data_IF_546173437158
#
_entry.id   IF_546173437158
#
_cell.length_a   1.000
_cell.length_b   1.000
_cell.length_c   1.000
_cell.angle_alpha   90.00
_cell.angle_beta   90.00
_cell.angle_gamma   90.00
#
_symmetry.space_group_name_H-M   'P 1'
#
loop_
_entity.id
_entity.type
_entity.pdbx_description
1 polymer ?
#
# COMPACT_ATOMS: atom_id res chain seq x y z
N UNK A 1 -25.97 9.25 1.39
CA UNK A 1 -25.62 7.72 0.43
C UNK A 1 -26.40 7.48 -0.88
N UNK A 2 -27.32 7.85 -1.55
CA UNK A 2 -27.49 7.33 -2.83
C UNK A 2 -26.18 7.58 -3.88
N UNK A 3 -25.88 9.36 -3.84
CA UNK A 3 -25.09 9.82 -4.39
C UNK A 3 -23.47 8.68 -4.82
N UNK A 4 -23.16 8.75 -3.97
CA UNK A 4 -21.41 8.05 -3.12
C UNK A 4 -22.07 6.60 -3.99
N UNK A 5 -22.98 6.06 -3.94
CA UNK A 5 -23.37 4.82 -4.36
C UNK A 5 -23.12 4.59 -6.00
N UNK A 6 -23.85 5.70 -6.63
CA UNK A 6 -24.41 5.80 -7.96
C UNK A 6 -22.39 6.11 -8.62
N UNK A 7 -22.11 6.98 -7.85
CA UNK A 7 -20.65 7.63 -7.97
C UNK A 7 -19.43 5.95 -8.34
N UNK A 8 -19.40 5.13 -7.11
CA UNK A 8 -19.04 4.03 -6.74
C UNK A 8 -19.13 2.85 -7.91
N UNK A 9 -20.86 3.05 -8.28
CA UNK A 9 -21.19 1.76 -9.68
C UNK A 9 -20.75 2.50 -10.97
N UNK A 10 -20.89 4.00 -11.23
CA UNK A 10 -20.10 4.46 -12.48
C UNK A 10 -18.73 4.28 -12.58
N UNK A 11 -17.73 3.81 -11.31
CA UNK A 11 -16.50 3.94 -11.86
C UNK A 11 -16.40 2.47 -12.03
N UNK A 12 -17.23 1.84 -11.40
CA UNK A 12 -17.00 0.33 -11.73
C UNK A 12 -17.55 -0.48 -13.19
N UNK A 13 -18.03 0.23 -13.77
CA UNK A 13 -18.63 0.33 -14.96
C UNK A 13 -17.77 1.09 -16.20
N UNK A 14 -17.34 2.14 -15.78
CA UNK A 14 -16.62 2.48 -17.20
C UNK A 14 -15.07 2.53 -16.93
N UNK A 15 -14.93 2.09 -15.50
CA UNK A 15 -13.10 1.86 -14.77
C UNK A 15 -12.69 3.09 -15.24
N UNK A 16 -13.52 4.27 -15.31
CA UNK A 16 -12.71 5.99 -15.15
C UNK A 16 -13.26 6.63 -13.91
N UNK A 17 -11.65 6.74 -13.19
CA UNK A 17 -12.15 7.67 -11.97
C UNK A 17 -12.21 8.91 -12.31
N UNK A 18 -12.99 9.45 -11.41
CA UNK A 18 -13.00 11.52 -11.58
C UNK A 18 -11.74 11.80 -10.88
N UNK A 19 -11.48 12.68 -11.82
CA UNK A 19 -10.32 13.17 -11.39
C UNK A 19 -9.86 13.81 -9.80
N UNK A 20 -10.62 14.50 -9.04
CA UNK A 20 -10.63 14.68 -7.53
C UNK A 20 -10.85 13.64 -7.24
N UNK A 21 -10.89 12.48 -7.10
CA UNK A 21 -10.64 10.90 -6.31
C UNK A 21 -9.60 10.75 -6.54
N UNK A 22 -8.32 11.12 -7.62
CA UNK A 22 -7.20 10.70 -7.69
C UNK A 22 -5.96 11.69 -7.06
N UNK A 23 -6.66 12.86 -6.55
CA UNK A 23 -6.42 13.68 -5.46
C UNK A 23 -5.58 13.63 -4.49
N UNK A 24 -4.42 13.51 -3.73
CA UNK A 24 -4.34 13.38 -2.14
C UNK A 24 -3.48 13.99 -2.08
N UNK A 25 -3.65 14.72 -0.53
CA UNK A 25 -2.61 15.56 0.27
C UNK A 25 -1.44 14.74 1.00
N UNK A 26 -0.41 15.05 0.71
CA UNK A 26 0.92 14.40 1.79
C UNK A 26 1.42 15.32 2.58
N UNK A 27 1.35 14.86 3.91
CA UNK A 27 1.67 15.69 5.11
C UNK A 27 3.12 14.69 5.48
N UNK A 28 3.59 15.47 5.13
CA UNK A 28 5.25 15.10 6.01
C UNK A 28 5.73 15.08 7.33
N UNK A 29 5.89 14.28 8.20
CA UNK A 29 6.06 13.94 9.49
C UNK A 29 7.32 14.06 9.40
N UNK A 30 8.31 14.77 10.79
CA UNK A 30 9.94 14.33 10.71
C UNK A 30 9.70 13.23 11.39
N UNK A 31 10.65 12.35 11.10
CA UNK A 31 11.28 11.43 12.16
C UNK A 31 12.05 12.12 13.16
N UNK A 32 12.49 10.86 14.33
CA UNK A 32 13.28 11.53 15.72
C UNK A 32 14.72 11.88 15.02
N UNK A 33 15.30 12.95 15.11
CA UNK A 33 16.81 13.56 14.43
C UNK A 33 16.13 14.50 13.91
N UNK A 34 17.60 15.18 12.98
CA UNK A 34 17.58 16.52 12.46
C UNK A 34 16.82 16.30 10.90
N UNK A 35 16.25 16.72 10.85
CA UNK A 35 15.08 16.73 9.59
C UNK A 35 15.55 17.67 8.64
N UNK A 36 16.85 17.57 7.82
CA UNK A 36 17.53 18.21 7.03
C UNK A 36 17.07 17.61 5.59
N UNK A 37 17.32 16.41 5.64
CA UNK A 37 17.22 15.91 4.28
C UNK A 37 15.65 14.98 3.93
N UNK A 38 15.06 15.04 2.96
CA UNK A 38 13.55 13.81 2.91
C UNK A 38 13.66 12.48 3.13
N UNK A 39 14.73 12.05 3.44
CA UNK A 39 14.73 10.29 3.83
C UNK A 39 14.83 10.54 5.28
N UNK A 40 14.45 11.90 6.11
CA UNK A 40 14.10 12.23 7.47
C UNK A 40 12.88 12.30 7.66
N UNK A 41 12.00 12.28 6.49
CA UNK A 41 10.16 12.17 6.64
C UNK A 41 9.89 11.04 6.63
N UNK A 42 8.59 10.98 7.23
CA UNK A 42 7.60 9.82 7.03
C UNK A 42 6.00 10.64 6.72
N UNK A 43 5.83 10.26 5.53
CA UNK A 43 4.22 10.73 4.92
C UNK A 43 2.95 9.90 4.94
N UNK A 44 1.97 10.97 5.32
CA UNK A 44 0.72 10.89 5.38
C UNK A 44 -0.38 10.91 4.57
N UNK A 45 -0.52 10.11 3.44
CA UNK A 45 -1.53 10.47 2.66
C UNK A 45 -3.01 10.91 3.30
N UNK A 46 -3.30 11.67 3.13
CA UNK A 46 -4.88 11.97 2.97
C UNK A 46 -5.53 12.30 1.86
N UNK A 47 -6.31 11.39 1.78
CA UNK A 47 -7.42 10.96 0.31
C UNK A 47 -9.26 11.09 1.11
N UNK A 48 -9.51 11.56 -0.60
CA UNK A 48 -10.92 11.82 0.03
C UNK A 48 -11.61 10.77 0.79
N UNK A 49 -12.67 11.57 1.53
CA UNK A 49 -13.72 9.80 2.15
C UNK A 49 -14.02 8.62 1.11
N UNK A 50 -14.84 9.31 -0.01
CA UNK A 50 -15.42 8.57 -1.07
C UNK A 50 -14.13 7.82 -2.08
N UNK A 51 -12.85 8.24 -2.00
CA UNK A 51 -11.71 7.37 -1.85
C UNK A 51 -11.66 6.58 -1.31
N UNK A 52 -11.80 6.46 -0.02
CA UNK A 52 -11.42 5.47 1.07
C UNK A 52 -12.42 4.68 1.12
N UNK A 53 -13.75 4.48 0.76
CA UNK A 53 -14.97 3.70 0.50
C UNK A 53 -14.97 2.84 -0.37
N UNK A 54 -14.46 3.39 -1.95
CA UNK A 54 -14.18 2.78 -2.98
C UNK A 54 -12.84 2.03 -2.98
N UNK A 55 -11.75 2.24 -2.06
CA UNK A 55 -10.55 1.24 -1.35
C UNK A 55 -10.95 0.44 -0.57
N UNK A 56 -11.90 0.54 0.11
CA UNK A 56 -12.54 -0.40 0.95
C UNK A 56 -13.01 -1.93 0.36
N UNK A 57 -14.11 -0.97 -1.32
CA UNK A 57 -14.88 -1.79 -2.22
C UNK A 57 -13.72 -2.52 -2.58
N UNK A 58 -12.70 -2.31 -3.07
CA UNK A 58 -11.27 -3.04 -4.04
C UNK A 58 -10.60 -4.26 -3.31
N UNK A 59 -10.36 -3.36 -1.83
CA UNK A 59 -9.99 -4.05 -1.15
C UNK A 59 -10.66 -5.95 -0.66
N UNK A 60 -12.10 -5.48 -0.32
CA UNK A 60 -12.72 -6.75 0.16
C UNK A 60 -12.59 -7.61 -0.85
N UNK A 61 -12.82 -7.34 -2.69
CA UNK A 61 -12.56 -7.84 -3.53
C UNK A 61 -11.30 -8.69 -3.71
N UNK A 62 -10.34 -7.86 -3.65
CA UNK A 62 -9.05 -8.78 -3.75
C UNK A 62 -8.46 -9.39 -2.60
N UNK A 63 -8.94 -9.50 -1.19
CA UNK A 63 -8.44 -9.99 -0.05
C UNK A 63 -9.41 -11.88 -0.83
N UNK A 64 -10.24 -12.06 -1.35
CA UNK A 64 -10.38 -13.12 -1.46
C UNK A 64 -9.71 -13.77 -2.00
N UNK A 65 -8.45 -13.30 -3.40
CA UNK A 65 -7.98 -14.00 -3.70
C UNK A 65 -6.83 -13.98 -3.14
N UNK A 66 -5.83 -12.94 -2.60
CA UNK A 66 -4.75 -12.50 -1.81
C UNK A 66 -5.14 -13.82 -0.28
N UNK A 67 -5.92 -13.70 -0.21
CA UNK A 67 -5.65 -14.93 1.03
C UNK A 67 -5.75 -16.43 1.32
N UNK A 68 -5.89 -16.44 -0.54
CA UNK A 68 -5.63 -18.07 -1.30
C UNK A 68 -4.24 -17.86 -1.10
N UNK A 69 -3.69 -17.22 -1.76
CA UNK A 69 -1.93 -17.20 -2.57
C UNK A 69 -0.96 -16.91 -1.31
N UNK A 70 -1.56 -15.94 -0.47
CA UNK A 70 -0.64 -15.92 0.74
C UNK A 70 -0.16 -17.00 1.46
N UNK A 71 1.43 -17.83 1.51
CA UNK A 71 1.74 -18.59 2.67
C UNK A 71 1.51 -17.89 4.11
N UNK A 72 1.43 -19.07 4.56
CA UNK A 72 0.53 -19.05 6.00
C UNK A 72 2.17 -18.79 7.18
N UNK A 73 2.96 -18.48 6.22
CA UNK A 73 4.26 -17.60 7.36
C UNK A 73 4.13 -16.39 6.82
N UNK A 74 3.30 -15.98 6.19
CA UNK A 74 3.04 -14.17 6.40
C UNK A 74 2.15 -14.15 7.20
N UNK A 75 2.58 -13.24 8.05
CA UNK A 75 2.50 -12.88 9.60
C UNK A 75 1.09 -11.08 9.56
N UNK A 76 2.14 -9.87 8.79
CA UNK A 76 1.42 -8.90 8.66
C UNK A 76 -0.24 -9.17 7.30
N UNK A 77 -0.64 -7.49 7.74
CA UNK A 77 -1.66 -7.84 6.47
C UNK A 77 -2.50 -8.78 6.38
N UNK A 78 -2.89 -9.53 7.40
CA UNK A 78 -3.93 -11.01 7.47
C UNK A 78 -4.45 -10.80 8.02
N UNK A 79 -5.92 -10.77 7.70
CA UNK A 79 -7.29 -10.96 8.82
C UNK A 79 -6.61 -11.66 10.02
N UNK A 80 -7.24 -11.68 11.15
CA UNK A 80 -6.96 -11.92 12.34
C UNK A 80 -5.75 -12.84 12.60
N UNK A 81 -4.47 -12.46 12.51
CA UNK A 81 -3.25 -11.98 12.75
C UNK A 81 -3.04 -11.15 13.22
N UNK A 82 -2.02 -10.56 14.59
CA UNK A 82 -1.94 -9.77 15.09
C UNK A 82 -0.27 -9.65 15.63
N UNK A 83 0.31 -8.67 16.02
CA UNK A 83 1.60 -8.85 16.09
C UNK A 83 2.31 -9.92 17.30
N UNK A 84 1.70 -10.18 18.04
CA UNK A 84 1.93 -11.60 19.10
C UNK A 84 2.36 -12.53 17.96
N UNK A 85 1.88 -13.41 17.43
CA UNK A 85 2.45 -14.73 16.84
C UNK A 85 3.66 -14.02 15.67
N UNK A 86 3.81 -13.48 15.07
CA UNK A 86 5.26 -12.99 14.50
C UNK A 86 6.28 -12.70 15.39
N UNK A 87 5.78 -12.32 16.48
CA UNK A 87 6.96 -11.67 18.01
C UNK A 87 7.26 -13.24 18.58
N UNK A 88 5.95 -14.35 18.45
CA UNK A 88 6.53 -15.52 19.28
C UNK A 88 7.04 -15.92 17.92
N UNK A 89 7.49 -16.44 16.83
CA UNK A 89 7.45 -16.81 16.31
C UNK A 89 9.08 -16.41 15.66
N UNK A 90 9.51 -14.93 15.77
CA UNK A 90 10.59 -14.72 16.09
C UNK A 90 11.80 -15.28 17.15
N UNK A 91 11.02 -15.03 17.97
CA UNK A 91 11.57 -15.69 19.49
C UNK A 91 11.91 -17.09 19.51
N UNK A 92 11.37 -17.73 18.94
CA UNK A 92 11.40 -19.44 18.51
C UNK A 92 12.27 -19.59 17.97
N UNK A 93 12.63 -18.59 16.91
CA UNK A 93 13.98 -19.09 15.96
C UNK A 93 14.89 -18.42 16.33
N UNK A 94 14.92 -17.54 17.08
CA UNK A 94 16.08 -16.95 17.83
C UNK A 94 16.70 -18.10 18.79
N UNK A 95 15.89 -18.73 19.94
CA UNK A 95 15.97 -20.18 20.84
C UNK A 95 16.55 -21.41 19.72
N UNK A 96 16.03 -21.55 18.77
CA UNK A 96 16.34 -22.63 17.33
C UNK A 96 17.40 -22.28 17.29
N UNK A 97 18.15 -21.25 16.92
CA UNK A 97 19.26 -20.64 15.94
C UNK A 97 20.30 -20.94 17.52
N UNK A 98 19.50 -20.47 18.07
CA UNK A 98 21.41 -20.09 19.44
C UNK A 98 21.34 -21.37 19.71
N UNK A 99 20.67 -22.68 20.18
CA UNK A 99 20.87 -24.11 20.53
C UNK A 99 22.08 -25.34 19.09
N UNK A 100 21.29 -24.63 17.92
CA UNK A 100 22.00 -24.77 17.14
C UNK A 100 23.03 -24.09 16.40
N UNK A 101 23.79 -23.60 17.13
CA UNK A 101 24.88 -22.72 16.64
C UNK A 101 24.81 -22.06 14.79
N UNK A 102 23.38 -21.83 14.99
CA UNK A 102 23.37 -21.58 13.49
C UNK A 102 23.27 -19.69 13.36
N UNK A 103 23.84 -19.00 12.18
CA UNK A 103 23.40 -17.89 11.91
C UNK A 103 22.40 -17.44 11.23
N UNK A 104 21.76 -16.63 11.46
CA UNK A 104 20.42 -16.05 11.06
C UNK A 104 20.85 -14.32 10.15
N UNK A 105 19.81 -14.06 9.77
CA UNK A 105 20.12 -12.47 9.28
C UNK A 105 18.54 -12.08 9.03
N UNK A 106 18.21 -10.59 9.45
CA UNK A 106 16.95 -10.50 9.43
C UNK A 106 17.17 -9.13 8.29
N UNK A 107 16.17 -8.95 7.44
CA UNK A 107 16.17 -8.09 5.99
C UNK A 107 15.21 -7.07 6.19
N UNK A 108 15.47 -5.96 6.72
CA UNK A 108 14.33 -4.67 6.62
C UNK A 108 14.32 -4.16 5.61
N UNK A 109 13.06 -3.97 5.16
CA UNK A 109 13.35 -2.87 3.65
C UNK A 109 12.60 -1.65 3.86
N UNK A 110 14.23 -0.54 3.88
CA UNK A 110 13.69 0.71 3.97
C UNK A 110 12.19 1.82 3.77
N UNK A 111 11.86 1.17 2.39
CA UNK A 111 10.94 1.34 1.57
C UNK A 111 10.36 0.92 0.79
N UNK A 112 9.69 -0.14 1.15
CA UNK A 112 9.39 -1.58 0.35
C UNK A 112 8.24 -1.68 -0.83
N UNK A 113 7.43 -0.65 -0.07
CA UNK A 113 5.80 -0.03 -1.02
C UNK A 113 6.27 1.28 -2.46
N UNK A 114 7.46 1.35 -1.84
CA UNK A 114 7.82 2.73 -3.03
C UNK A 114 8.45 2.34 -4.21
N UNK A 115 9.21 0.93 -3.87
CA UNK A 115 9.67 0.01 -4.53
C UNK A 115 9.33 -0.69 -5.57
N UNK A 116 7.78 -1.27 -5.60
CA UNK A 116 6.88 -1.88 -6.09
C UNK A 116 7.12 -1.24 -7.47
N UNK A 117 8.03 -2.54 -8.40
CA UNK A 117 7.61 -2.44 -9.86
C UNK A 117 5.86 -2.79 -10.13
N UNK A 118 4.85 -2.03 -10.98
CA UNK A 118 3.28 -2.08 -11.15
C UNK A 118 3.24 -3.22 -12.13
N UNK A 119 4.59 -2.80 -13.54
CA UNK A 119 4.24 -3.87 -14.81
C UNK A 119 4.46 -5.51 -13.82
N UNK A 120 5.47 -5.92 -13.08
CA UNK A 120 5.42 -6.89 -12.28
C UNK A 120 3.77 -7.30 -11.49
N UNK A 121 3.50 -6.08 -10.61
CA UNK A 121 2.45 -6.36 -9.75
C UNK A 121 1.27 -6.77 -10.86
N UNK A 122 0.80 -5.90 -11.69
CA UNK A 122 -0.07 -6.26 -13.00
C UNK A 122 0.00 -8.13 -12.81
N UNK A 123 0.80 -8.25 -13.57
CA UNK A 123 1.44 -9.73 -14.13
C UNK A 123 1.03 -10.68 -12.82
N UNK A 124 1.64 -10.52 -11.81
CA UNK A 124 1.32 -11.09 -10.59
C UNK A 124 -0.68 -11.44 -10.12
N UNK A 125 -1.02 -10.15 -10.24
CA UNK A 125 -2.13 -10.31 -9.98
C UNK A 125 -3.48 -11.49 -10.95
N UNK A 126 -2.58 -10.89 -12.30
CA UNK A 126 -3.72 -11.50 -13.55
C UNK A 126 -2.96 -13.26 -13.16
N UNK A 127 -1.76 -13.55 -12.56
CA UNK A 127 -1.57 -15.13 -12.11
C UNK A 127 -1.93 -15.80 -11.09
N UNK A 128 -2.71 -14.81 -10.59
CA UNK A 128 -3.81 -15.28 -9.12
C UNK A 128 -4.74 -14.75 -9.26
N UNK A 129 -5.31 -15.08 -10.93
CA UNK A 129 -6.67 -15.17 -11.09
C UNK A 129 -7.69 -13.94 -10.91
N UNK A 130 -6.94 -12.52 -10.66
CA UNK A 130 -7.68 -11.58 -10.71
C UNK A 130 -8.19 -10.97 -11.86
N UNK A 131 -9.66 -10.84 -12.13
CA UNK A 131 -10.34 -10.54 -13.92
C UNK A 131 -9.59 -9.38 -14.05
N UNK A 132 -9.28 -9.15 -15.03
CA UNK A 132 -9.08 -8.22 -15.89
C UNK A 132 -9.83 -6.89 -15.90
N UNK A 133 -11.04 -6.90 -15.22
CA UNK A 133 -11.81 -6.04 -15.26
C UNK A 133 -11.03 -5.05 -13.55
N UNK A 134 -10.85 -5.95 -13.00
CA UNK A 134 -10.24 -5.38 -11.96
C UNK A 134 -9.02 -4.80 -11.89
N UNK A 135 -8.38 -5.25 -12.47
CA UNK A 135 -6.78 -4.98 -12.84
C UNK A 135 -6.93 -3.93 -13.74
N UNK A 136 -7.14 -3.56 -15.04
CA UNK A 136 -7.76 -2.26 -15.54
C UNK A 136 -8.23 -0.88 -14.52
N UNK A 137 -9.15 -1.44 -13.54
CA UNK A 137 -9.80 -0.43 -12.74
C UNK A 137 -9.41 0.10 -11.81
N UNK A 138 -7.64 -1.24 -11.43
CA UNK A 138 -6.42 -0.56 -10.54
C UNK A 138 -5.78 0.12 -11.38
N UNK A 139 -5.00 -0.08 -12.37
CA UNK A 139 -4.51 0.25 -13.72
C UNK A 139 -4.87 1.85 -13.35
N UNK A 140 -6.03 1.94 -14.30
CA UNK A 140 -6.56 3.60 -14.45
C UNK A 140 -6.40 4.82 -12.85
N UNK A 141 -6.79 3.66 -11.68
CA UNK A 141 -6.69 4.52 -10.38
C UNK A 141 -5.11 5.04 -10.00
N UNK A 142 -3.88 4.19 -10.67
CA UNK A 142 -2.83 4.45 -10.92
C UNK A 142 -2.37 5.59 -11.74
N UNK A 143 -2.98 5.46 -12.74
CA UNK A 143 -2.68 6.65 -13.86
C UNK A 143 -3.40 7.80 -13.72
N UNK A 144 -2.01 8.81 -13.27
CA UNK A 144 -2.71 10.11 -13.73
C UNK A 144 -3.13 10.63 -12.14
N UNK A 145 -2.28 9.84 -11.19
CA UNK A 145 -2.62 10.42 -10.07
C UNK A 145 -2.06 12.52 -9.42
N UNK A 146 -2.36 12.61 -8.79
CA UNK A 146 -2.49 14.21 -8.56
C UNK A 146 -1.61 13.97 -6.94
N UNK A 147 -0.58 14.90 -6.82
CA UNK A 147 0.13 14.96 -5.51
C UNK A 147 0.35 15.98 -4.86
N UNK A 148 -0.18 16.80 -4.01
CA UNK A 148 0.18 17.62 -3.63
C UNK A 148 0.96 17.84 -1.98
N UNK A 149 1.81 18.31 -1.92
CA UNK A 149 2.85 18.19 -0.63
C UNK A 149 2.14 19.46 0.27
N UNK A 150 1.91 19.39 1.45
CA UNK A 150 1.44 20.13 2.37
C UNK A 150 2.37 20.56 3.27
N UNK A 151 3.00 22.21 3.42
CA UNK A 151 3.52 22.88 4.37
C UNK A 151 5.43 22.34 4.11
N UNK A 152 6.20 22.67 3.26
CA UNK A 152 7.58 22.30 2.91
C UNK A 152 7.86 22.88 1.75
N UNK A 153 7.79 24.46 2.10
CA UNK A 153 8.65 25.42 1.35
C UNK A 153 10.66 24.54 1.20
N UNK A 154 10.74 24.36 -0.50
CA UNK A 154 12.15 24.06 -0.93
C UNK A 154 12.62 22.25 -0.39
N UNK A 155 11.49 21.50 -0.18
CA UNK A 155 11.68 20.16 -0.17
C UNK A 155 11.09 19.67 -1.70
N UNK A 156 10.61 20.35 -2.68
CA UNK A 156 9.65 19.80 -3.39
C UNK A 156 10.28 19.09 -5.26
N UNK A 157 11.54 19.43 -4.92
CA UNK A 157 12.23 19.19 -6.31
C UNK A 157 12.04 17.55 -6.46
N UNK A 158 12.41 16.84 -4.90
CA UNK A 158 13.03 15.71 -5.46
C UNK A 158 11.73 14.55 -5.30
N UNK A 159 10.65 15.05 -4.24
CA UNK A 159 9.36 14.66 -4.22
C UNK A 159 8.57 14.14 -5.89
N UNK A 160 8.66 14.26 -6.28
CA UNK A 160 7.56 13.98 -7.43
C UNK A 160 7.80 12.58 -8.04
N UNK A 161 9.19 12.09 -7.41
CA UNK A 161 10.08 10.61 -8.25
C UNK A 161 9.28 9.87 -7.30
N UNK A 162 9.14 9.79 -6.36
CA UNK A 162 8.92 9.01 -5.08
C UNK A 162 7.12 8.36 -4.39
N UNK A 163 6.74 9.48 -4.85
CA UNK A 163 4.92 9.20 -4.16
C UNK A 163 3.93 8.75 -4.95
N UNK A 164 4.33 8.16 -6.23
CA UNK A 164 3.09 7.56 -7.29
C UNK A 164 2.68 6.00 -6.89
N UNK A 165 2.92 6.03 -5.50
CA UNK A 165 3.12 4.19 -5.00
C UNK A 165 2.80 3.58 -4.16
N UNK A 166 2.00 5.00 -3.13
CA UNK A 166 1.38 4.85 -2.02
C UNK A 166 -0.21 4.15 -1.76
N UNK A 167 -1.13 4.27 -2.51
CA UNK A 167 -1.88 3.07 -2.82
C UNK A 167 -2.17 2.16 -2.66
N UNK A 168 -0.97 1.10 -3.20
CA UNK A 168 -1.01 -0.29 -2.57
C UNK A 168 -1.23 -0.62 -1.53
N UNK A 169 -0.27 0.39 -0.17
CA UNK A 169 -0.47 0.46 0.91
C UNK A 169 -1.91 0.77 1.85
N UNK A 170 -2.33 1.41 1.21
CA UNK A 170 -3.78 1.77 1.79
C UNK A 170 -5.22 0.72 1.60
N UNK A 171 -4.54 -0.36 0.00
CA UNK A 171 -5.52 -1.26 0.03
C UNK A 171 -5.23 -2.98 0.78
N UNK A 172 -4.03 -2.84 1.33
CA UNK A 172 -3.54 -3.98 1.94
C UNK A 172 -3.19 -4.00 3.57
N UNK A 173 -3.62 -2.65 4.11
CA UNK A 173 -3.80 -2.05 5.26
C UNK A 173 -5.18 -1.94 5.82
#
# INVERSE_FOLDING_TARGET
MKVLHLICQQIWKTQQWAQDLKRSVFIPIPKKGSAKEFSSYCTIALISHAMKVMLKILQARLQQYVNHELPNVQAEFRKGRGTRDPIANICWLIKKVRKFQKNFRFIDYAKAFECVDHNKLWKILKEMGISDHLICLLRNLYAGQEETVRGVHGLIQNWERSTSRLYIVTLFI
#
